data_IF_649299354490
#
_entry.id   IF_649299354490
#
_cell.length_a   1.000
_cell.length_b   1.000
_cell.length_c   1.000
_cell.angle_alpha   90.00
_cell.angle_beta   90.00
_cell.angle_gamma   90.00
#
_symmetry.space_group_name_H-M   'P 1'
#
loop_
_entity.id
_entity.type
_entity.pdbx_description
1 polymer ?
#
# COMPACT_ATOMS: atom_id res chain seq x y z
N UNK A 1 -3.23 -65.12 64.54
CA UNK A 1 -2.21 -65.63 64.26
C UNK A 1 -1.44 -64.04 63.23
N UNK A 2 -1.01 -63.87 63.52
CA UNK A 2 -0.09 -62.36 63.43
C UNK A 2 0.46 -62.46 62.05
N UNK A 3 0.43 -60.97 61.02
CA UNK A 3 1.05 -60.60 59.97
C UNK A 3 1.75 -59.53 60.72
N UNK A 4 2.84 -58.94 60.46
CA UNK A 4 3.52 -58.05 60.40
C UNK A 4 3.42 -57.18 58.97
N UNK A 5 3.25 -55.80 59.95
CA UNK A 5 3.43 -54.77 58.60
C UNK A 5 4.95 -53.87 58.82
N UNK A 6 5.54 -54.15 57.28
CA UNK A 6 6.88 -53.73 57.29
C UNK A 6 6.67 -52.14 57.13
N UNK A 7 7.02 -51.24 57.42
CA UNK A 7 7.16 -49.81 57.09
C UNK A 7 8.11 -49.59 56.50
N UNK A 8 7.91 -49.24 55.08
CA UNK A 8 9.13 -48.83 53.94
C UNK A 8 8.85 -47.46 53.70
N UNK A 9 10.44 -46.72 54.51
CA UNK A 9 10.01 -44.97 54.83
C UNK A 9 10.94 -44.97 53.52
N UNK A 10 10.33 -44.31 52.31
CA UNK A 10 10.89 -43.44 50.99
C UNK A 10 10.97 -42.00 51.41
N UNK A 11 12.42 -41.87 51.17
CA UNK A 11 12.98 -40.49 51.95
C UNK A 11 12.69 -39.64 50.33
N UNK A 12 11.90 -38.83 50.14
CA UNK A 12 11.74 -37.87 49.20
C UNK A 12 12.99 -37.04 48.95
N UNK A 13 13.53 -36.87 47.69
CA UNK A 13 14.45 -35.61 47.41
C UNK A 13 14.02 -34.17 47.60
N UNK A 14 14.52 -33.81 48.02
CA UNK A 14 14.35 -31.91 48.39
C UNK A 14 14.78 -31.68 47.03
N UNK A 15 14.37 -31.23 45.95
CA UNK A 15 14.65 -30.24 45.17
C UNK A 15 14.70 -28.69 44.89
N UNK A 16 15.81 -28.44 45.22
CA UNK A 16 15.86 -26.73 45.55
C UNK A 16 15.91 -26.32 44.10
N UNK A 17 14.43 -25.70 44.09
CA UNK A 17 14.07 -24.63 43.09
C UNK A 17 15.09 -23.11 43.26
N UNK A 18 16.22 -23.34 42.89
CA UNK A 18 17.00 -22.10 42.53
C UNK A 18 15.59 -20.83 41.73
N UNK A 19 15.32 -20.29 42.46
CA UNK A 19 14.50 -19.06 42.06
C UNK A 19 15.33 -18.03 41.90
N UNK A 20 16.09 -18.17 40.22
CA UNK A 20 16.78 -16.67 40.18
C UNK A 20 16.11 -15.68 40.07
N UNK A 21 16.40 -14.59 41.49
CA UNK A 21 15.64 -13.54 41.61
C UNK A 21 16.52 -12.41 40.71
N UNK A 22 15.76 -12.34 39.31
CA UNK A 22 15.74 -11.08 38.72
C UNK A 22 15.39 -9.79 39.61
N UNK A 23 16.07 -8.44 40.19
CA UNK A 23 15.80 -8.20 41.28
C UNK A 23 14.80 -6.74 40.16
N UNK A 24 13.70 -6.55 41.23
CA UNK A 24 12.81 -5.11 40.45
C UNK A 24 13.34 -4.30 39.93
N UNK A 25 14.97 -4.05 39.95
CA UNK A 25 15.54 -3.07 38.95
C UNK A 25 15.81 -3.47 37.95
N UNK A 26 15.73 -4.76 37.57
CA UNK A 26 16.03 -5.45 35.94
C UNK A 26 14.59 -5.41 35.49
N UNK A 27 13.64 -5.81 36.15
CA UNK A 27 12.20 -5.93 35.69
C UNK A 27 11.67 -4.51 35.04
N UNK A 28 12.12 -3.47 35.88
CA UNK A 28 11.71 -2.31 35.68
C UNK A 28 12.86 -1.45 34.31
N UNK A 29 13.32 -1.67 34.31
CA UNK A 29 14.88 -1.32 33.39
C UNK A 29 13.98 -2.33 31.96
N UNK A 30 13.47 -3.18 31.33
CA UNK A 30 12.99 -3.95 30.54
C UNK A 30 11.49 -3.65 30.60
N UNK A 31 10.94 -3.07 31.29
CA UNK A 31 9.33 -2.67 30.81
C UNK A 31 9.24 -1.17 30.12
N UNK A 32 10.48 -0.59 30.73
CA UNK A 32 11.06 1.09 30.63
C UNK A 32 10.86 0.78 28.90
N UNK A 33 12.01 0.10 28.86
CA UNK A 33 12.72 -0.07 27.42
C UNK A 33 11.78 -0.59 26.34
N UNK A 34 11.14 -1.39 26.57
CA UNK A 34 10.03 -2.04 25.94
C UNK A 34 8.78 -1.20 25.81
N UNK A 35 8.36 -0.41 26.89
CA UNK A 35 7.71 0.66 26.72
C UNK A 35 8.44 1.91 25.48
N UNK A 36 9.40 2.43 25.61
CA UNK A 36 10.04 3.25 24.84
C UNK A 36 9.80 2.66 22.71
N UNK A 37 10.54 1.48 22.71
CA UNK A 37 10.60 0.41 21.26
C UNK A 37 8.90 0.77 21.39
N UNK A 38 8.28 0.34 21.90
CA UNK A 38 6.52 0.56 20.92
C UNK A 38 6.32 1.48 21.01
N UNK A 39 6.44 3.22 21.35
CA UNK A 39 6.43 4.54 20.69
C UNK A 39 7.33 4.76 19.87
N UNK A 40 8.72 4.25 19.71
CA UNK A 40 9.41 3.74 18.33
C UNK A 40 8.98 3.84 17.31
N UNK A 41 7.98 2.56 17.27
CA UNK A 41 7.49 1.63 16.32
C UNK A 41 6.28 2.30 15.70
N UNK A 42 5.17 2.76 16.86
CA UNK A 42 4.41 3.71 16.44
C UNK A 42 4.65 5.47 15.58
N UNK A 43 5.64 5.93 15.65
CA UNK A 43 6.53 6.77 14.94
C UNK A 43 6.90 6.67 13.75
N UNK A 44 7.48 5.18 13.79
CA UNK A 44 8.20 4.83 12.70
C UNK A 44 6.94 3.99 11.60
N UNK A 45 5.89 3.84 11.80
CA UNK A 45 4.98 3.56 10.83
C UNK A 45 4.10 4.80 10.59
N UNK A 46 4.04 5.56 11.27
CA UNK A 46 3.83 6.91 10.52
C UNK A 46 4.41 7.55 9.77
N UNK A 47 5.97 7.88 10.07
CA UNK A 47 6.97 8.35 9.39
C UNK A 47 6.78 7.86 8.12
N UNK A 48 6.89 6.30 8.17
CA UNK A 48 6.96 5.44 7.17
C UNK A 48 5.98 5.54 5.83
N UNK A 49 4.27 5.56 6.46
CA UNK A 49 3.16 5.61 5.72
C UNK A 49 3.33 7.05 5.32
N UNK A 50 3.75 8.23 5.81
CA UNK A 50 4.02 9.47 4.97
C UNK A 50 4.80 9.58 4.08
N UNK A 51 5.79 8.84 3.92
CA UNK A 51 6.92 8.38 2.60
C UNK A 51 6.87 7.56 1.76
N UNK A 52 5.73 6.88 2.01
CA UNK A 52 5.26 5.80 0.57
C UNK A 52 4.60 6.08 -0.34
N UNK A 53 3.86 7.76 -0.56
CA UNK A 53 3.43 7.82 -1.94
C UNK A 53 3.84 9.57 -2.26
N UNK A 54 4.94 10.46 -1.27
CA UNK A 54 5.23 11.40 -1.86
C UNK A 54 6.12 11.47 -3.26
N UNK A 55 6.64 10.40 -3.20
CA UNK A 55 7.66 9.70 -4.70
C UNK A 55 6.87 9.75 -5.75
N UNK A 56 5.79 9.92 -5.87
CA UNK A 56 4.89 9.46 -6.90
C UNK A 56 4.41 11.01 -7.01
N UNK A 57 3.01 11.28 -6.13
CA UNK A 57 2.51 12.53 -5.80
C UNK A 57 3.09 13.60 -6.29
N UNK A 58 4.67 13.96 -6.01
CA UNK A 58 5.69 15.03 -5.77
C UNK A 58 5.65 15.29 -7.30
N UNK A 59 6.29 13.94 -7.99
CA UNK A 59 6.44 13.93 -9.52
C UNK A 59 5.15 13.85 -10.53
N UNK A 60 4.18 13.53 -10.11
CA UNK A 60 3.09 13.94 -10.87
C UNK A 60 2.60 15.69 -10.38
N UNK A 61 2.99 16.21 -9.77
CA UNK A 61 2.60 17.48 -9.51
C UNK A 61 3.60 18.52 -10.08
N UNK A 62 4.82 18.23 -10.63
CA UNK A 62 6.29 18.49 -11.38
C UNK A 62 6.34 17.83 -12.49
N UNK A 63 5.56 17.12 -13.12
CA UNK A 63 5.41 16.68 -14.61
C UNK A 63 6.06 17.20 -15.56
N UNK A 64 5.62 18.40 -15.32
CA UNK A 64 6.07 19.00 -16.89
C UNK A 64 7.29 19.85 -16.39
N UNK A 65 7.93 20.36 -15.29
CA UNK A 65 9.27 21.23 -15.22
C UNK A 65 9.95 19.71 -15.22
N UNK A 66 9.81 18.85 -14.53
CA UNK A 66 11.14 17.62 -14.93
C UNK A 66 10.64 17.23 -16.39
N UNK A 67 9.72 16.89 -17.27
CA UNK A 67 10.28 16.38 -18.52
C UNK A 67 10.74 17.26 -19.54
N UNK A 68 10.69 19.15 -18.99
CA UNK A 68 11.34 20.03 -19.96
C UNK A 68 12.77 20.38 -19.17
N UNK A 69 12.79 19.63 -18.12
CA UNK A 69 14.59 19.56 -17.53
C UNK A 69 15.31 19.07 -18.32
N UNK A 70 14.88 17.42 -18.71
CA UNK A 70 15.56 16.14 -18.67
C UNK A 70 15.35 15.70 -20.42
N UNK A 71 14.12 16.75 -20.72
CA UNK A 71 14.03 16.23 -22.21
C UNK A 71 13.21 15.03 -22.47
N UNK A 72 12.51 14.72 -21.35
CA UNK A 72 11.73 13.49 -21.56
C UNK A 72 9.90 13.37 -22.10
N UNK A 73 10.18 12.81 -23.10
CA UNK A 73 8.71 12.20 -23.92
C UNK A 73 7.89 11.63 -23.16
N UNK A 74 6.53 11.72 -23.74
CA UNK A 74 5.29 11.30 -22.92
C UNK A 74 5.14 10.31 -22.85
N UNK A 75 5.44 9.00 -23.60
CA UNK A 75 6.27 8.19 -23.74
C UNK A 75 6.86 7.60 -22.46
N UNK A 76 8.03 8.14 -21.95
CA UNK A 76 8.63 8.34 -21.04
C UNK A 76 8.49 8.66 -19.52
N UNK A 77 7.38 9.48 -19.71
CA UNK A 77 6.34 9.76 -18.57
C UNK A 77 5.37 8.88 -18.46
N UNK A 78 4.83 8.37 -19.44
CA UNK A 78 3.87 6.89 -19.14
C UNK A 78 4.75 5.68 -18.77
N UNK A 79 6.36 5.54 -18.97
CA UNK A 79 6.55 4.41 -18.61
C UNK A 79 7.38 4.87 -17.11
N UNK A 80 7.26 6.02 -16.76
CA UNK A 80 7.80 6.76 -15.09
C UNK A 80 6.58 6.13 -14.37
N UNK A 81 4.96 6.79 -14.71
CA UNK A 81 3.95 6.26 -13.95
C UNK A 81 3.69 4.93 -14.10
N UNK A 82 3.76 3.96 -14.67
CA UNK A 82 4.44 2.71 -14.66
C UNK A 82 4.86 1.71 -13.65
N UNK A 83 5.66 2.56 -13.56
CA UNK A 83 7.07 2.18 -12.47
C UNK A 83 6.85 1.99 -11.19
N UNK A 84 5.43 2.38 -10.67
CA UNK A 84 5.00 1.66 -9.38
C UNK A 84 4.76 0.27 -9.20
N UNK A 85 3.55 -0.07 -10.71
CA UNK A 85 3.15 -1.20 -10.63
C UNK A 85 3.82 -2.39 -10.90
N UNK A 86 5.07 -1.93 -11.54
CA UNK A 86 5.91 -2.59 -11.98
C UNK A 86 6.55 -3.21 -10.44
N UNK A 87 7.31 -2.21 -9.87
CA UNK A 87 7.86 -2.22 -8.46
C UNK A 87 6.74 -2.95 -7.72
N UNK A 88 5.70 -2.91 -7.60
CA UNK A 88 4.93 -3.43 -6.49
C UNK A 88 4.25 -4.73 -6.77
N UNK A 89 4.33 -5.39 -8.14
CA UNK A 89 4.38 -6.80 -8.77
C UNK A 89 5.63 -7.21 -8.53
N UNK A 90 6.65 -6.73 -8.49
CA UNK A 90 8.03 -7.55 -8.69
C UNK A 90 8.36 -7.55 -7.04
N UNK A 91 8.35 -6.35 -6.36
CA UNK A 91 9.15 -6.48 -4.74
C UNK A 91 8.02 -6.59 -4.04
N UNK A 92 6.92 -6.82 -4.16
CA UNK A 92 5.95 -7.24 -3.34
C UNK A 92 6.02 -8.59 -2.78
N UNK A 93 6.16 -8.97 -3.84
CA UNK A 93 6.09 -10.60 -4.03
C UNK A 93 7.49 -11.00 -3.22
N UNK A 94 8.58 -10.42 -3.29
CA UNK A 94 10.22 -10.49 -2.82
C UNK A 94 9.67 -10.47 -1.07
N UNK A 95 9.33 -9.39 -0.72
CA UNK A 95 9.00 -8.49 0.69
C UNK A 95 9.21 -9.78 1.70
N UNK A 96 7.88 -10.69 1.64
CA UNK A 96 7.87 -11.62 2.49
C UNK A 96 9.33 -12.47 2.61
N UNK A 97 10.04 -13.06 1.35
CA UNK A 97 11.02 -13.65 1.55
C UNK A 97 12.14 -12.68 1.95
N UNK A 98 12.30 -11.68 1.55
CA UNK A 98 13.65 -10.48 2.48
C UNK A 98 13.21 -10.42 3.94
N UNK A 99 11.76 -10.64 4.27
CA UNK A 99 11.78 -10.53 5.56
C UNK A 99 12.00 -11.30 6.55
N UNK A 100 11.95 -12.45 5.96
CA UNK A 100 12.04 -13.85 6.42
C UNK A 100 13.89 -14.33 6.90
N UNK A 101 14.19 -13.52 5.91
CA UNK A 101 15.47 -13.76 5.74
C UNK A 101 16.43 -12.99 6.02
N UNK A 102 16.08 -11.77 6.21
CA UNK A 102 17.05 -10.17 7.21
C UNK A 102 16.02 -9.75 7.98
N UNK A 103 14.88 -9.88 8.59
CA UNK A 103 13.94 -9.34 9.73
C UNK A 103 13.39 -8.25 9.21
N UNK A 104 11.57 -8.37 9.43
CA UNK A 104 10.99 -7.46 9.50
C UNK A 104 11.62 -5.61 9.40
N UNK A 105 12.05 -5.68 10.45
CA UNK A 105 12.65 -4.31 10.99
C UNK A 105 14.20 -4.15 9.54
N UNK A 106 14.62 -4.48 9.69
CA UNK A 106 15.79 -4.33 8.61
C UNK A 106 15.42 -4.32 7.00
N UNK A 107 14.64 -5.08 6.70
CA UNK A 107 14.03 -4.67 5.44
C UNK A 107 13.32 -3.41 5.00
N UNK A 108 12.47 -3.24 6.46
CA UNK A 108 11.55 -1.81 6.77
C UNK A 108 12.87 -0.69 6.72
N UNK A 109 13.81 -0.82 7.26
CA UNK A 109 15.11 0.04 7.57
C UNK A 109 15.72 0.07 5.92
N UNK A 110 16.01 -0.67 5.46
CA UNK A 110 16.75 -0.86 4.47
C UNK A 110 16.05 0.06 2.95
N UNK A 111 14.24 -0.36 2.81
CA UNK A 111 13.33 -0.03 2.29
C UNK A 111 13.31 2.07 2.26
N UNK A 112 13.27 2.47 3.29
CA UNK A 112 12.98 3.55 4.49
C UNK A 112 14.09 4.31 3.26
N UNK A 113 15.65 3.51 3.71
CA UNK A 113 17.07 4.14 3.05
C UNK A 113 17.41 4.27 1.67
N UNK A 114 15.97 2.85 1.32
CA UNK A 114 15.95 2.91 -0.59
C UNK A 114 15.42 4.45 -1.40
N UNK A 115 14.16 4.49 -0.17
CA UNK A 115 13.32 5.57 -0.42
C UNK A 115 14.72 6.79 -0.65
N UNK A 116 15.11 6.96 0.44
CA UNK A 116 15.40 8.17 0.78
C UNK A 116 16.81 8.62 -0.12
N UNK A 117 17.55 7.31 -0.48
CA UNK A 117 18.37 7.79 -1.49
C UNK A 117 18.02 7.62 -3.23
N UNK A 118 16.73 7.06 -3.58
CA UNK A 118 16.35 7.47 -4.68
C UNK A 118 15.81 8.53 -4.86
N UNK A 119 15.23 8.83 -3.84
CA UNK A 119 14.66 10.52 -3.94
C UNK A 119 15.86 11.41 -3.79
N UNK A 120 17.23 11.71 -3.19
CA UNK A 120 17.81 12.40 -3.79
C UNK A 120 18.59 12.14 -4.59
N UNK A 121 18.93 11.06 -5.04
CA UNK A 121 19.79 11.02 -6.31
C UNK A 121 19.17 11.58 -7.25
N UNK A 122 17.83 11.24 -7.78
CA UNK A 122 16.71 11.48 -8.74
C UNK A 122 16.96 12.89 -9.62
N UNK A 123 16.68 13.55 -8.87
CA UNK A 123 16.49 15.16 -9.77
C UNK A 123 17.71 15.38 -9.92
N UNK A 124 19.55 15.12 -9.69
CA UNK A 124 20.64 15.69 -9.83
C UNK A 124 20.87 14.33 -11.22
N UNK A 125 20.45 13.28 -11.64
CA UNK A 125 20.93 12.51 -12.40
C UNK A 125 21.16 12.91 -14.22
N UNK A 126 20.71 13.91 -14.12
CA UNK A 126 20.79 14.62 -15.56
C UNK A 126 20.21 13.64 -16.62
N UNK A 127 20.09 12.84 -17.07
CA UNK A 127 19.53 12.20 -18.10
C UNK A 127 17.97 11.07 -17.30
N UNK A 128 16.94 11.01 -18.26
CA UNK A 128 16.21 10.17 -18.40
C UNK A 128 16.05 8.84 -17.86
N UNK A 129 17.37 8.02 -18.04
CA UNK A 129 17.90 7.00 -17.46
C UNK A 129 18.24 6.35 -16.37
N UNK A 130 18.79 7.63 -15.86
CA UNK A 130 19.33 7.94 -14.26
C UNK A 130 18.40 8.77 -13.31
N UNK A 131 17.08 9.03 -14.17
CA UNK A 131 16.07 9.50 -13.33
C UNK A 131 15.06 8.40 -13.12
N UNK A 132 14.95 7.50 -14.26
CA UNK A 132 13.82 6.01 -14.09
C UNK A 132 14.34 5.19 -13.42
N UNK A 133 16.11 4.99 -13.27
CA UNK A 133 16.74 4.04 -12.11
C UNK A 133 16.45 4.11 -10.94
N UNK A 134 17.05 5.83 -10.37
CA UNK A 134 17.08 6.44 -9.39
C UNK A 134 15.23 6.05 -8.46
N UNK A 135 14.39 6.47 -9.54
CA UNK A 135 13.02 6.23 -9.13
C UNK A 135 12.15 4.96 -8.85
N UNK A 136 13.06 3.87 -9.96
CA UNK A 136 12.69 2.51 -9.68
C UNK A 136 13.55 2.17 -7.87
N UNK A 137 14.92 2.04 -7.26
CA UNK A 137 15.42 2.46 -6.74
C UNK A 137 14.42 2.80 -5.13
N UNK A 138 13.65 4.06 -5.42
CA UNK A 138 12.97 4.75 -4.61
C UNK A 138 11.50 3.79 -4.63
N UNK A 139 10.81 3.58 -5.31
CA UNK A 139 9.47 2.81 -5.75
C UNK A 139 9.66 0.93 -5.39
N UNK A 140 10.86 0.32 -5.25
CA UNK A 140 11.30 -0.50 -4.73
C UNK A 140 11.37 -1.08 -3.27
N UNK A 141 11.71 0.19 -2.93
CA UNK A 141 11.34 0.59 -1.04
C UNK A 141 10.61 1.03 -0.86
N UNK A 142 9.55 1.51 -1.16
CA UNK A 142 8.06 1.86 -1.51
C UNK A 142 7.45 0.47 -1.66
N UNK A 143 7.47 -0.40 -2.09
CA UNK A 143 6.79 -1.94 -2.68
C UNK A 143 6.65 -2.52 -1.61
N UNK A 144 8.28 -2.40 -0.93
CA UNK A 144 8.84 -3.60 -0.26
C UNK A 144 8.13 -3.29 1.39
N UNK A 145 8.69 -1.63 1.49
CA UNK A 145 7.76 -1.34 3.14
C UNK A 145 6.50 -1.73 3.21
N UNK A 146 6.03 -1.06 2.25
CA UNK A 146 3.86 -0.94 2.32
C UNK A 146 3.55 -2.45 2.03
N UNK A 147 4.15 -3.59 1.72
CA UNK A 147 3.98 -4.71 2.14
C UNK A 147 3.90 -5.61 3.37
N UNK A 148 4.96 -5.28 4.13
CA UNK A 148 5.25 -5.20 5.70
C UNK A 148 4.82 -4.54 6.54
N UNK A 149 4.32 -3.50 6.44
CA UNK A 149 3.50 -2.14 7.17
C UNK A 149 2.56 -3.68 7.84
N UNK A 150 1.31 -3.71 7.14
CA UNK A 150 0.61 -4.68 8.19
C UNK A 150 1.37 -6.02 9.26
N UNK A 151 2.51 -6.43 8.73
CA UNK A 151 3.06 -7.38 9.41
C UNK A 151 3.53 -6.50 11.08
N UNK A 152 4.46 -5.97 10.36
CA UNK A 152 4.81 -4.79 11.52
C UNK A 152 3.58 -4.44 12.53
N UNK A 153 2.59 -4.01 12.06
CA UNK A 153 1.45 -3.36 12.86
C UNK A 153 0.66 -5.22 13.33
N UNK A 154 0.95 -6.12 13.32
CA UNK A 154 0.30 -7.14 13.77
C UNK A 154 1.34 -7.99 14.45
N UNK A 155 2.45 -7.75 14.41
CA UNK A 155 3.57 -8.33 15.15
C UNK A 155 3.17 -7.41 16.49
N UNK A 156 3.69 -5.87 16.51
CA UNK A 156 4.01 -5.24 17.40
C UNK A 156 2.63 -4.55 18.12
N UNK A 157 1.25 -4.53 17.51
CA UNK A 157 0.28 -4.10 17.79
C UNK A 157 -0.63 -5.24 17.82
N UNK A 158 -1.02 -6.71 18.40
CA UNK A 158 -2.47 -7.81 18.23
C UNK A 158 -3.20 -7.18 18.79
N UNK A 159 -3.89 -6.75 19.69
CA UNK A 159 -4.73 -5.91 20.07
C UNK A 159 -5.06 -5.01 20.19
N UNK A 160 -4.45 -4.07 19.18
CA UNK A 160 -5.07 -2.61 18.02
C UNK A 160 -4.78 -2.76 16.56
N UNK A 161 -4.78 -3.82 16.18
CA UNK A 161 -4.44 -3.64 14.53
C UNK A 161 -4.94 -2.76 13.97
N UNK A 162 -6.89 -2.98 14.16
CA UNK A 162 -7.69 -1.77 13.54
C UNK A 162 -7.29 -0.31 13.79
N UNK A 163 -6.96 0.27 15.05
CA UNK A 163 -6.57 1.56 14.98
C UNK A 163 -4.91 1.94 14.60
N UNK A 164 -4.22 1.15 14.38
CA UNK A 164 -2.72 1.06 14.05
C UNK A 164 -2.95 0.97 12.59
N UNK A 165 -3.60 0.32 11.92
CA UNK A 165 -3.95 0.70 10.64
C UNK A 165 -4.60 1.78 10.05
N UNK A 166 -6.18 1.98 10.52
CA UNK A 166 -5.99 3.32 10.41
C UNK A 166 -5.03 4.68 10.63
N UNK A 167 -4.62 4.28 11.48
CA UNK A 167 -3.43 5.67 11.85
C UNK A 167 -2.28 5.26 10.63
N UNK A 168 -1.83 4.22 10.21
CA UNK A 168 -1.16 4.06 9.27
C UNK A 168 -1.82 4.30 7.60
N UNK A 169 -2.97 4.16 7.18
CA UNK A 169 -3.88 4.95 6.44
C UNK A 169 -4.12 6.24 6.01
N UNK A 170 -4.40 7.01 6.86
CA UNK A 170 -4.77 8.32 7.56
C UNK A 170 -3.04 8.81 6.99
N UNK A 171 -2.35 8.75 7.78
CA UNK A 171 -0.88 9.10 7.76
C UNK A 171 -0.45 9.01 5.89
N UNK A 172 -0.84 7.85 5.26
CA UNK A 172 -0.65 7.43 4.49
C UNK A 172 -1.32 8.17 3.21
N UNK A 173 -2.41 8.82 3.22
CA UNK A 173 -3.49 9.48 2.83
C UNK A 173 -2.62 11.36 2.81
N UNK A 174 -2.53 11.34 4.23
CA UNK A 174 -2.18 12.96 4.25
C UNK A 174 -0.76 12.90 3.46
N UNK A 175 -0.15 12.26 3.74
CA UNK A 175 1.58 12.25 3.16
C UNK A 175 1.40 12.22 1.25
N UNK A 176 0.32 11.42 0.89
CA UNK A 176 -0.53 11.65 -0.70
C UNK A 176 -0.34 13.21 -1.09
N UNK A 177 -1.42 13.69 -0.32
CA UNK A 177 -1.97 15.05 -0.24
C UNK A 177 -1.38 16.25 0.27
N UNK A 178 -0.18 16.23 1.16
CA UNK A 178 0.13 16.75 1.20
C UNK A 178 1.48 17.55 -0.20
N UNK A 179 1.96 15.95 -0.42
CA UNK A 179 3.07 15.76 -1.54
C UNK A 179 2.17 16.85 -2.86
N UNK A 180 1.01 16.11 -3.07
CA UNK A 180 0.72 17.14 -3.70
C UNK A 180 0.19 18.33 -3.93
N UNK A 181 -0.69 18.56 -2.37
CA UNK A 181 -0.73 20.15 -2.28
C UNK A 181 0.68 21.44 -2.30
N UNK A 182 1.42 20.86 -1.65
CA UNK A 182 2.89 21.67 -1.07
C UNK A 182 4.19 21.42 -2.13
N UNK A 183 4.45 20.40 -3.30
CA UNK A 183 5.52 20.20 -3.65
C UNK A 183 5.74 21.81 -4.56
N UNK A 184 4.49 22.12 -5.45
CA UNK A 184 5.01 23.08 -6.13
C UNK A 184 4.80 24.32 -5.57
N UNK A 185 4.65 25.23 -4.67
CA UNK A 185 4.19 26.33 -3.87
C UNK A 185 5.83 26.15 -3.43
N UNK A 186 6.49 25.00 -2.95
CA UNK A 186 7.73 24.95 -2.05
C UNK A 186 8.65 25.03 -3.16
N UNK A 187 8.28 24.69 -4.15
CA UNK A 187 9.65 24.44 -5.65
C UNK A 187 9.82 25.99 -5.54
N UNK A 188 8.22 27.40 -5.69
CA UNK A 188 9.01 27.89 -6.06
C UNK A 188 9.41 29.21 -4.85
N UNK A 189 8.88 29.10 -3.72
CA UNK A 189 9.52 29.51 -2.41
C UNK A 189 11.49 29.07 -2.49
N UNK A 190 11.44 27.71 -3.04
CA UNK A 190 12.91 27.41 -3.14
C UNK A 190 14.00 27.87 -4.52
N UNK A 191 12.85 28.72 -5.07
CA UNK A 191 13.99 29.71 -6.41
C UNK A 191 13.78 29.24 -7.89
N UNK A 192 12.34 28.46 -7.66
CA UNK A 192 11.54 27.90 -8.21
C UNK A 192 12.64 26.14 -9.48
N UNK A 193 13.88 25.65 -8.59
CA UNK A 193 13.86 24.34 -9.02
C UNK A 193 13.31 23.29 -8.37
N UNK A 194 12.57 22.42 -9.68
CA UNK A 194 12.29 21.65 -9.22
C UNK A 194 12.95 20.24 -8.99
N UNK A 195 14.55 20.48 -8.94
CA UNK A 195 15.11 19.50 -8.27
C UNK A 195 14.62 19.46 -6.69
N UNK A 196 15.06 21.09 -6.23
CA UNK A 196 15.25 21.15 -4.75
C UNK A 196 13.76 20.75 -4.15
N UNK A 197 12.34 21.25 -5.37
CA UNK A 197 11.32 20.94 -4.59
C UNK A 197 10.95 18.96 -4.73
N UNK A 198 11.70 18.40 -5.59
CA UNK A 198 11.75 16.96 -5.26
C UNK A 198 12.80 16.42 -4.50
N UNK A 199 14.19 17.32 -4.10
CA UNK A 199 14.59 16.87 -2.70
C UNK A 199 14.52 16.97 -1.47
N UNK A 200 13.25 17.70 -1.22
CA UNK A 200 13.02 18.24 0.34
C UNK A 200 12.19 16.62 0.89
N UNK A 201 11.74 15.70 -0.10
CA UNK A 201 10.62 14.77 0.11
C UNK A 201 11.97 13.50 0.35
N UNK A 202 13.36 13.80 0.05
CA UNK A 202 14.24 12.94 0.08
C UNK A 202 15.04 12.92 2.14
N UNK A 203 14.74 14.03 2.15
CA UNK A 203 14.82 14.94 3.78
C UNK A 203 13.89 14.52 4.47
N UNK A 204 12.78 13.86 4.47
CA UNK A 204 11.63 13.30 5.20
C UNK A 204 12.09 11.74 5.36
N UNK A 205 11.96 11.13 4.09
CA UNK A 205 12.27 9.87 3.81
C UNK A 205 13.34 9.47 4.95
N UNK A 206 14.99 10.36 4.78
CA UNK A 206 15.56 10.18 5.75
C UNK A 206 15.57 10.12 7.32
N UNK A 207 14.71 10.68 7.57
CA UNK A 207 14.46 10.74 8.95
C UNK A 207 13.38 9.91 8.96
N UNK A 208 12.32 9.17 8.07
CA UNK A 208 11.89 7.93 8.34
C UNK A 208 12.88 6.84 8.67
N UNK A 209 14.16 6.63 8.43
CA UNK A 209 14.80 5.77 8.37
C UNK A 209 15.29 5.83 10.02
N UNK A 210 15.37 6.71 10.87
CA UNK A 210 16.04 6.91 12.33
C UNK A 210 15.12 5.94 13.06
N UNK A 211 13.85 5.89 13.12
CA UNK A 211 12.97 4.91 13.94
C UNK A 211 13.47 3.42 13.83
N UNK A 212 13.66 3.23 12.29
CA UNK A 212 13.78 1.86 12.37
C UNK A 212 15.36 1.15 12.10
N UNK A 213 16.07 1.80 12.71
CA UNK A 213 17.61 1.45 12.92
C UNK A 213 17.73 0.38 14.26
N UNK A 214 17.24 1.22 15.22
CA UNK A 214 17.22 0.33 16.67
C UNK A 214 16.24 -1.11 16.15
N UNK A 215 15.41 -1.13 15.55
CA UNK A 215 14.78 -2.02 15.16
C UNK A 215 15.20 -3.45 13.73
N UNK A 216 16.29 -3.06 13.81
CA UNK A 216 17.16 -3.89 12.55
C UNK A 216 17.69 -5.03 13.68
N UNK A 217 18.43 -4.89 14.59
CA UNK A 217 18.83 -5.68 15.74
C UNK A 217 17.55 -6.55 16.60
N UNK A 218 16.83 -6.11 16.75
CA UNK A 218 15.15 -6.47 17.44
C UNK A 218 14.57 -7.95 16.74
N UNK A 219 14.94 -8.58 17.37
CA UNK A 219 13.63 -9.76 17.45
C UNK A 219 12.44 -9.58 18.46
N UNK A 220 11.21 -9.10 17.51
CA UNK A 220 9.58 -8.08 18.66
C UNK A 220 9.10 -8.92 19.44
N UNK A 221 8.56 -8.78 20.50
CA UNK A 221 8.55 -9.57 21.92
C UNK A 221 7.69 -10.70 21.21
N UNK A 222 8.59 -12.38 21.03
CA UNK A 222 7.19 -13.57 21.35
C UNK A 222 6.85 -13.79 19.84
N UNK A 223 7.53 -13.37 18.70
CA UNK A 223 7.83 -13.82 17.35
C UNK A 223 7.95 -15.37 16.80
N UNK A 224 9.23 -15.35 17.43
CA UNK A 224 10.06 -16.95 17.27
C UNK A 224 9.23 -17.57 18.28
N UNK A 225 8.75 -18.15 19.27
CA UNK A 225 7.73 -18.56 19.64
C UNK A 225 6.56 -19.10 19.36
N UNK A 226 5.84 -18.13 19.21
CA UNK A 226 4.24 -18.03 18.52
C UNK A 226 4.40 -18.47 17.05
N UNK A 227 5.18 -18.30 16.38
CA UNK A 227 5.75 -18.49 15.19
C UNK A 227 6.24 -20.29 15.04
N UNK A 228 6.64 -20.85 15.92
CA UNK A 228 7.28 -22.13 16.21
C UNK A 228 6.15 -22.75 16.49
N UNK A 229 5.78 -22.51 17.38
CA UNK A 229 4.27 -23.37 18.11
C UNK A 229 3.00 -23.31 16.91
N UNK A 230 2.86 -22.12 16.41
CA UNK A 230 1.80 -22.15 14.82
C UNK A 230 2.54 -23.00 14.15
N UNK A 231 3.72 -22.91 13.32
CA UNK A 231 4.42 -24.05 12.78
C UNK A 231 4.42 -25.10 13.09
N UNK A 232 5.00 -25.65 13.99
CA UNK A 232 4.28 -26.93 15.04
C UNK A 232 3.07 -27.01 14.66
N UNK A 233 1.81 -26.36 15.67
CA UNK A 233 0.41 -26.22 15.30
C UNK A 233 -0.20 -27.29 13.89
N UNK A 234 0.16 -26.32 12.88
CA UNK A 234 -0.20 -26.28 12.10
C UNK A 234 0.27 -27.44 11.23
N UNK A 235 1.33 -28.70 11.40
CA UNK A 235 1.92 -29.64 11.45
C UNK A 235 1.23 -30.70 12.07
N UNK A 236 0.54 -30.81 13.03
CA UNK A 236 0.04 -32.00 14.08
C UNK A 236 -1.58 -32.00 13.91
N UNK A 237 -2.42 -30.52 13.44
CA UNK A 237 -3.71 -30.42 13.20
C UNK A 237 -4.05 -31.28 11.61
N UNK A 238 -3.26 -30.91 10.85
CA UNK A 238 -3.43 -30.93 9.59
C UNK A 238 -3.65 -32.24 8.61
N UNK A 239 -5.24 -32.66 9.24
CA UNK A 239 -6.21 -32.62 8.09
C UNK A 239 -6.29 -32.10 6.78
N UNK A 240 -5.58 -32.64 5.72
CA UNK A 240 -5.35 -31.70 4.50
C UNK A 240 -6.43 -31.30 3.83
N UNK A 241 -6.51 -29.36 4.14
CA UNK A 241 -6.92 -28.98 3.75
C UNK A 241 -6.52 -28.49 2.08
N UNK A 242 -6.93 -29.32 1.34
CA UNK A 242 -6.80 -29.60 0.05
C UNK A 242 -6.64 -27.85 -0.60
N UNK A 243 -5.08 -28.28 -1.09
CA UNK A 243 -4.56 -26.37 -0.99
C UNK A 243 -5.68 -25.92 -2.49
N UNK A 244 -6.37 -24.49 -1.61
CA UNK A 244 -7.62 -23.86 -2.84
C UNK A 244 -6.83 -23.42 -4.11
N UNK A 245 -7.21 -24.13 -5.10
CA UNK A 245 -6.07 -23.92 -6.35
C UNK A 245 -6.68 -22.64 -6.45
N UNK A 246 -6.53 -21.23 -5.95
CA UNK A 246 -6.52 -19.60 -6.39
C UNK A 246 -7.24 -19.16 -7.98
N UNK A 247 -5.89 -19.91 -8.45
CA UNK A 247 -6.14 -19.55 -9.59
C UNK A 247 -7.32 -20.01 -10.76
N UNK A 248 -7.86 -21.34 -10.38
CA UNK A 248 -9.12 -21.36 -11.05
C UNK A 248 -10.53 -21.02 -10.76
N UNK A 249 -10.45 -20.26 -9.17
CA UNK A 249 -11.46 -19.37 -8.48
C UNK A 249 -12.04 -18.00 -9.47
N UNK A 250 -13.23 -17.91 -9.82
CA UNK A 250 -13.44 -17.03 -10.55
C UNK A 250 -14.23 -15.80 -9.96
N UNK A 251 -14.03 -15.70 -8.88
CA UNK A 251 -14.13 -14.37 -7.93
C UNK A 251 -12.92 -14.49 -7.54
N UNK A 252 -12.14 -15.21 -7.39
CA UNK A 252 -10.48 -14.33 -7.54
C UNK A 252 -9.79 -14.06 -8.60
N UNK A 253 -10.18 -14.35 -9.48
CA UNK A 253 -9.87 -13.56 -11.21
C UNK A 253 -10.51 -12.30 -11.39
N UNK A 254 -11.74 -11.77 -10.83
CA UNK A 254 -12.68 -10.88 -11.02
C UNK A 254 -12.14 -10.26 -9.91
N UNK A 255 -11.82 -10.31 -8.74
CA UNK A 255 -11.02 -9.47 -7.74
C UNK A 255 -9.78 -8.93 -8.44
N UNK A 256 -9.14 -9.63 -8.99
CA UNK A 256 -7.36 -9.53 -9.80
C UNK A 256 -7.79 -8.57 -10.40
N UNK A 257 -8.43 -8.68 -11.50
CA UNK A 257 -9.09 -7.62 -12.41
C UNK A 257 -9.27 -6.26 -12.22
N UNK A 258 -10.26 -6.36 -11.12
CA UNK A 258 -10.96 -5.48 -10.63
C UNK A 258 -10.01 -4.37 -10.06
N UNK A 259 -8.97 -4.86 -8.73
CA UNK A 259 -7.88 -4.40 -8.61
C UNK A 259 -6.98 -3.59 -9.31
N UNK A 260 -6.68 -4.24 -10.51
CA UNK A 260 -5.90 -3.87 -11.44
C UNK A 260 -6.50 -2.39 -11.80
N UNK A 261 -7.53 -2.49 -12.32
CA UNK A 261 -7.86 -1.72 -13.24
C UNK A 261 -7.75 -0.59 -12.11
N UNK A 262 -8.86 -0.62 -11.04
CA UNK A 262 -8.67 0.06 -9.99
C UNK A 262 -6.97 0.96 -9.16
N UNK A 263 -6.12 0.07 -9.65
CA UNK A 263 -4.57 0.67 -9.95
C UNK A 263 -4.22 0.93 -10.61
N UNK A 264 -4.75 0.82 -11.61
CA UNK A 264 -4.70 1.45 -13.36
C UNK A 264 -5.34 2.93 -13.09
N UNK A 265 -6.11 3.39 -13.02
CA UNK A 265 -7.23 4.71 -12.59
C UNK A 265 -6.02 5.62 -11.88
N UNK A 266 -5.92 4.84 -10.04
CA UNK A 266 -5.12 5.58 -9.41
C UNK A 266 -3.65 5.78 -9.99
N UNK A 267 -2.99 4.73 -10.24
CA UNK A 267 -1.70 6.00 -11.02
C UNK A 267 -1.31 6.71 -12.03
N UNK A 268 -2.33 6.56 -13.09
CA UNK A 268 -3.13 7.50 -13.64
C UNK A 268 -3.73 8.34 -13.17
N UNK A 269 -4.00 8.45 -12.01
CA UNK A 269 -4.83 10.29 -11.41
C UNK A 269 -3.84 10.95 -10.83
N UNK A 270 -2.84 9.58 -10.32
CA UNK A 270 -1.44 10.51 -9.39
C UNK A 270 -0.49 10.51 -10.03
N UNK A 271 -0.13 10.17 -11.71
CA UNK A 271 0.46 10.78 -12.50
C UNK A 271 0.60 11.98 -13.42
N UNK A 272 -1.00 11.86 -13.78
CA UNK A 272 -1.49 12.81 -14.77
C UNK A 272 -2.56 13.74 -14.59
N UNK A 273 -3.16 13.63 -13.39
CA UNK A 273 -3.91 14.86 -13.02
C UNK A 273 -3.75 16.12 -13.27
N UNK A 274 -2.83 16.37 -12.29
CA UNK A 274 -2.15 17.78 -12.50
C UNK A 274 -1.60 18.44 -13.68
N UNK A 275 -1.29 17.84 -14.37
CA UNK A 275 -0.70 18.17 -16.16
C UNK A 275 -2.17 18.29 -16.81
N UNK A 276 -3.05 17.65 -16.39
CA UNK A 276 -4.25 17.28 -17.39
C UNK A 276 -4.87 18.65 -17.15
N UNK A 277 -5.14 19.04 -16.15
CA UNK A 277 -5.46 20.86 -15.23
C UNK A 277 -4.67 21.48 -15.84
N UNK A 278 -3.25 21.54 -15.63
CA UNK A 278 -2.47 22.40 -16.11
C UNK A 278 -2.63 22.74 -18.00
N UNK A 279 -3.03 21.78 -18.61
CA UNK A 279 -2.89 21.88 -20.47
C UNK A 279 -4.36 22.12 -20.16
N UNK A 280 -5.00 22.63 -19.35
CA UNK A 280 -6.31 23.00 -19.86
C UNK A 280 -6.52 24.41 -19.00
N UNK A 281 -5.09 25.14 -18.36
CA UNK A 281 -4.63 26.44 -18.38
C UNK A 281 -5.00 26.55 -16.33
N UNK A 282 -5.56 25.26 -15.69
CA UNK A 282 -5.55 25.91 -14.33
C UNK A 282 -4.02 26.00 -13.62
N UNK A 283 -3.75 27.19 -12.99
CA UNK A 283 -1.99 27.51 -12.19
C UNK A 283 -1.81 26.31 -11.06
N UNK A 284 -0.49 26.09 -11.94
CA UNK A 284 0.17 25.13 -11.14
C UNK A 284 0.15 24.92 -10.33
N UNK A 285 -0.10 25.49 -8.71
CA UNK A 285 -0.30 25.43 -7.38
C UNK A 285 -1.90 25.17 -7.25
N UNK A 286 -2.73 25.48 -8.44
CA UNK A 286 -4.28 24.89 -7.86
C UNK A 286 -4.05 23.49 -8.64
N UNK A 287 -3.58 23.45 -9.44
CA UNK A 287 -3.53 21.66 -9.88
C UNK A 287 -3.02 20.82 -9.23
N UNK A 288 -2.31 21.05 -8.60
CA UNK A 288 -1.12 20.56 -7.00
C UNK A 288 -2.61 20.09 -6.32
N UNK A 289 -3.10 21.69 -5.69
CA UNK A 289 -4.11 20.93 -4.81
C UNK A 289 -5.22 20.66 -4.99
N UNK A 290 -5.84 20.38 -6.41
CA UNK A 290 -6.83 19.47 -7.20
C UNK A 290 -6.34 18.18 -6.99
N UNK A 291 -5.07 17.95 -7.38
CA UNK A 291 -4.83 16.49 -7.23
C UNK A 291 -4.63 15.94 -5.43
N UNK A 292 -4.52 16.69 -4.44
CA UNK A 292 -4.43 16.93 -3.57
C UNK A 292 -5.68 16.80 -2.64
N UNK A 293 -6.86 17.22 -3.37
CA UNK A 293 -8.47 16.65 -2.71
C UNK A 293 -8.71 15.57 -3.20
N UNK A 294 -8.73 15.02 -4.55
CA UNK A 294 -8.77 13.95 -5.07
C UNK A 294 -8.25 13.04 -4.24
N UNK A 295 -6.48 13.04 -3.87
CA UNK A 295 -6.23 12.14 -2.65
C UNK A 295 -6.67 12.10 -1.37
N UNK A 296 -6.94 13.05 -1.13
CA UNK A 296 -7.81 13.51 0.16
C UNK A 296 -9.10 12.58 0.38
N UNK A 297 -9.91 13.03 -0.87
CA UNK A 297 -11.69 11.98 -0.60
C UNK A 297 -11.08 10.66 0.09
N UNK A 298 -10.21 10.33 -0.13
CA UNK A 298 -9.54 8.63 0.51
C UNK A 298 -9.69 8.31 2.00
N UNK A 299 -9.53 9.71 2.69
CA UNK A 299 -9.54 9.62 4.15
C UNK A 299 -10.86 9.13 4.61
N UNK A 300 -11.85 10.31 4.75
CA UNK A 300 -13.14 10.01 5.46
C UNK A 300 -13.64 8.66 4.51
N UNK A 301 -13.63 8.14 3.32
CA UNK A 301 -14.29 7.40 2.28
C UNK A 301 -13.98 6.19 3.06
N UNK A 302 -11.85 5.94 3.07
CA UNK A 302 -11.85 4.69 3.78
C UNK A 302 -12.17 3.75 5.00
N UNK A 303 -13.03 5.04 5.69
CA UNK A 303 -13.94 4.52 7.11
C UNK A 303 -14.97 4.22 6.49
N UNK A 304 -15.73 4.85 5.94
CA UNK A 304 -17.41 4.85 5.34
C UNK A 304 -17.49 3.48 4.50
N UNK A 305 -16.85 3.42 3.64
CA UNK A 305 -17.06 2.71 2.54
C UNK A 305 -17.39 0.76 2.91
N UNK A 306 -16.26 0.71 3.76
CA UNK A 306 -15.86 -0.84 4.32
C UNK A 306 -17.33 -0.93 5.22
N UNK A 307 -17.65 0.01 5.90
CA UNK A 307 -18.54 -0.07 7.20
C UNK A 307 -19.85 -0.34 6.03
N UNK A 308 -19.70 0.29 5.07
CA UNK A 308 -21.53 -0.02 4.60
C UNK A 308 -21.04 -1.54 3.37
N UNK A 309 -20.22 -1.35 2.80
CA UNK A 309 -19.53 -3.07 2.03
C UNK A 309 -19.87 -3.91 2.87
N UNK A 310 -19.79 -4.01 4.25
CA UNK A 310 -19.67 -5.21 5.03
C UNK A 310 -21.59 -5.10 5.70
N UNK A 311 -22.12 -3.93 5.79
CA UNK A 311 -24.00 -4.17 5.38
C UNK A 311 -24.77 -4.58 4.55
N UNK A 312 -24.25 -4.98 3.73
CA UNK A 312 -25.09 -5.00 2.19
C UNK A 312 -24.28 -6.57 1.82
N UNK A 313 -26.07 -7.27 1.53
CA UNK A 313 -25.46 -8.59 1.04
C UNK A 313 -24.66 -8.86 -0.51
N UNK A 314 -24.89 -7.98 -1.02
CA UNK A 314 -23.49 -7.63 -2.55
C UNK A 314 -22.83 -6.25 -2.72
N UNK A 315 -21.89 -6.10 -2.97
CA UNK A 315 -20.66 -4.73 -3.16
C UNK A 315 -21.12 -4.25 -4.51
N UNK A 316 -22.04 -4.82 -5.24
CA UNK A 316 -22.43 -4.04 -6.79
C UNK A 316 -22.65 -2.92 -6.36
N UNK A 317 -23.68 -2.37 -5.81
CA UNK A 317 -24.18 -0.65 -6.11
C UNK A 317 -23.02 0.17 -5.18
N UNK A 318 -22.39 -0.26 -4.51
CA UNK A 318 -21.20 0.42 -4.14
C UNK A 318 -20.10 0.70 -5.51
N UNK A 319 -19.90 -0.34 -6.40
CA UNK A 319 -18.78 -0.45 -7.37
C UNK A 319 -19.16 0.29 -8.79
N UNK A 320 -21.03 0.50 -8.91
CA UNK A 320 -21.55 1.04 -9.75
C UNK A 320 -21.49 2.56 -9.49
N UNK A 321 -21.82 3.19 -8.13
CA UNK A 321 -21.82 4.17 -7.33
C UNK A 321 -20.39 5.16 -7.89
N UNK A 322 -19.59 4.04 -7.53
CA UNK A 322 -18.03 4.80 -7.80
C UNK A 322 -17.53 4.86 -8.82
N UNK A 323 -18.25 3.77 -9.84
CA UNK A 323 -17.46 4.08 -11.10
C UNK A 323 -18.48 4.95 -12.06
N UNK A 324 -19.79 5.44 -11.43
CA UNK A 324 -20.41 6.72 -12.21
C UNK A 324 -19.95 8.02 -11.73
N UNK A 325 -19.49 8.22 -10.56
CA UNK A 325 -18.62 9.06 -10.25
C UNK A 325 -17.31 9.27 -10.74
N UNK A 326 -16.55 7.98 -11.56
CA UNK A 326 -15.43 7.93 -12.22
C UNK A 326 -15.58 8.72 -13.78
N UNK A 327 -16.62 8.23 -14.28
CA UNK A 327 -17.35 8.61 -15.17
C UNK A 327 -17.48 9.90 -15.72
N UNK A 328 -18.44 10.10 -14.81
CA UNK A 328 -18.72 11.83 -14.75
C UNK A 328 -17.52 12.49 -14.46
N UNK A 329 -16.31 12.40 -13.91
CA UNK A 329 -15.57 12.58 -13.28
C UNK A 329 -14.51 12.83 -14.80
N UNK A 330 -14.06 11.80 -16.04
CA UNK A 330 -13.27 11.75 -17.06
C UNK A 330 -14.27 12.20 -17.95
N UNK A 331 -15.94 11.91 -18.06
CA UNK A 331 -16.66 13.08 -19.15
C UNK A 331 -16.41 14.73 -18.54
N UNK A 332 -16.45 15.52 -17.38
CA UNK A 332 -16.05 16.39 -16.39
C UNK A 332 -14.32 17.14 -17.44
N UNK A 333 -13.63 16.12 -17.41
CA UNK A 333 -12.57 16.28 -17.68
C UNK A 333 -12.14 17.22 -19.03
N UNK A 334 -13.11 15.62 -20.00
CA UNK A 334 -12.76 15.99 -21.49
C UNK A 334 -13.91 17.32 -22.02
N UNK A 335 -14.85 17.70 -21.65
CA UNK A 335 -16.13 18.51 -21.68
C UNK A 335 -15.47 20.34 -21.42
N UNK A 336 -15.31 20.44 -20.09
CA UNK A 336 -15.22 21.21 -19.41
C UNK A 336 -14.01 21.12 -18.33
N UNK A 337 -12.72 20.91 -18.87
CA UNK A 337 -11.93 20.52 -17.79
C UNK A 337 -11.62 21.41 -16.59
N UNK A 338 -11.64 22.72 -16.86
CA UNK A 338 -11.19 23.82 -16.03
C UNK A 338 -12.68 24.35 -15.16
N UNK A 339 -13.76 24.37 -15.99
CA UNK A 339 -14.71 25.14 -15.64
C UNK A 339 -15.81 24.44 -14.58
N UNK A 340 -15.28 22.73 -14.14
CA UNK A 340 -15.43 22.46 -12.87
C UNK A 340 -14.86 21.44 -12.31
N UNK A 341 -13.37 21.98 -12.37
CA UNK A 341 -12.34 21.45 -11.94
C UNK A 341 -12.38 20.92 -10.23
N UNK A 342 -12.87 21.63 -9.43
CA UNK A 342 -12.95 21.24 -8.27
C UNK A 342 -14.09 20.07 -8.36
N UNK A 343 -15.22 19.79 -9.07
CA UNK A 343 -15.85 18.95 -9.10
C UNK A 343 -15.47 17.40 -9.63
N UNK A 344 -14.87 17.57 -10.63
CA UNK A 344 -14.30 16.82 -11.25
C UNK A 344 -12.92 15.64 -9.94
N UNK A 345 -12.42 16.47 -9.41
CA UNK A 345 -11.30 16.27 -8.02
C UNK A 345 -12.10 15.32 -7.36
N UNK A 346 -13.33 15.82 -6.17
CA UNK A 346 -13.82 15.36 -5.75
C UNK A 346 -14.84 13.76 -6.66
N UNK A 347 -15.06 13.82 -7.84
CA UNK A 347 -16.05 12.87 -8.42
C UNK A 347 -14.73 11.57 -8.84
N UNK A 348 -13.35 11.91 -8.93
CA UNK A 348 -12.48 11.55 -9.05
C UNK A 348 -11.97 10.67 -7.88
N UNK A 349 -12.05 11.51 -6.93
CA UNK A 349 -11.15 10.90 -5.71
C UNK A 349 -12.20 10.14 -5.01
N UNK A 350 -13.73 10.45 -5.09
CA UNK A 350 -14.48 9.52 -4.42
C UNK A 350 -14.29 8.18 -5.24
N UNK A 351 -14.29 8.26 -6.93
CA UNK A 351 -14.32 6.90 -8.16
C UNK A 351 -12.74 6.03 -7.23
N UNK A 352 -11.81 6.61 -7.00
CA UNK A 352 -10.62 6.31 -6.51
C UNK A 352 -10.47 5.20 -4.89
N UNK A 353 -11.49 5.42 -4.80
CA UNK A 353 -12.32 4.53 -3.29
C UNK A 353 -12.54 3.13 -3.32
N UNK A 354 -12.76 2.87 -4.88
CA UNK A 354 -12.29 1.40 -5.14
C UNK A 354 -10.89 0.51 -4.50
N UNK A 355 -10.12 1.04 -4.26
CA UNK A 355 -8.69 0.66 -3.42
C UNK A 355 -9.78 -0.01 -1.99
N UNK A 356 -10.21 0.53 -1.20
CA UNK A 356 -10.44 0.10 0.29
C UNK A 356 -11.71 -0.79 -0.15
N UNK A 357 -12.86 -0.80 -0.97
CA UNK A 357 -13.55 -1.55 -1.33
C UNK A 357 -12.85 -2.90 -1.71
N UNK A 358 -11.61 -3.00 -2.34
CA UNK A 358 -11.49 -4.17 -3.00
C UNK A 358 -10.88 -4.76 -2.04
N UNK A 359 -9.74 -3.93 -0.89
CA UNK A 359 -9.26 -4.75 0.17
C UNK A 359 -10.49 -4.96 0.73
N UNK A 360 -11.61 -4.72 0.92
CA UNK A 360 -12.44 -5.01 2.11
C UNK A 360 -13.33 -6.54 1.49
N UNK A 361 -13.72 -6.56 0.14
CA UNK A 361 -13.93 -7.42 -0.73
C UNK A 361 -13.09 -8.91 -0.45
N UNK A 362 -11.73 -8.58 -0.42
CA UNK A 362 -10.72 -9.97 -0.54
C UNK A 362 -11.13 -10.74 1.15
N UNK A 363 -10.92 -9.91 2.20
CA UNK A 363 -11.70 -10.23 3.27
C UNK A 363 -13.04 -10.88 3.14
N UNK A 364 -13.77 -10.39 2.34
CA UNK A 364 -15.21 -11.38 2.26
C UNK A 364 -15.22 -12.14 1.69
N UNK A 365 -14.86 -12.65 0.59
CA UNK A 365 -14.35 -13.57 -0.39
C UNK A 365 -13.75 -14.79 -0.02
N UNK A 366 -13.36 -14.79 1.18
CA UNK A 366 -12.67 -16.01 1.52
C UNK A 366 -12.88 -16.30 3.39
N UNK A 367 -13.57 -17.50 3.66
CA UNK A 367 -14.13 -18.00 4.98
C UNK A 367 -12.55 -18.31 5.66
N UNK A 368 -11.59 -18.52 5.88
CA UNK A 368 -10.21 -18.83 6.44
C UNK A 368 -9.50 -17.91 6.63
N UNK A 369 -8.53 -17.74 7.60
CA UNK A 369 -7.50 -16.49 7.53
C UNK A 369 -6.39 -17.45 6.23
N UNK A 370 -6.36 -17.96 6.45
CA UNK A 370 -5.28 -18.57 5.06
C UNK A 370 -5.39 -18.40 3.75
N UNK A 371 -7.09 -18.99 3.42
CA UNK A 371 -7.72 -18.16 2.45
C UNK A 371 -7.89 -16.55 1.54
N UNK A 372 -8.19 -15.69 2.63
CA UNK A 372 -7.75 -14.51 2.81
C UNK A 372 -6.08 -14.17 2.28
N UNK A 373 -5.25 -14.62 2.99
CA UNK A 373 -3.95 -14.46 2.65
C UNK A 373 -3.56 -14.85 1.17
N UNK A 374 -4.01 -15.98 1.13
CA UNK A 374 -3.86 -16.27 -0.72
C UNK A 374 -5.07 -15.28 -1.38
N UNK A 375 -6.07 -15.28 -1.28
CA UNK A 375 -6.71 -14.59 -2.02
C UNK A 375 -6.16 -12.96 -2.02
N UNK A 376 -5.38 -12.28 -1.20
CA UNK A 376 -4.62 -11.21 -1.16
C UNK A 376 -3.96 -10.95 -1.80
N UNK A 377 -2.85 -12.45 -1.86
CA UNK A 377 -1.48 -11.97 -2.22
C UNK A 377 -1.97 -12.35 -3.74
N UNK A 378 -2.37 -13.41 -4.18
CA UNK A 378 -3.25 -13.72 -5.98
C UNK A 378 -3.25 -12.12 -6.74
N UNK A 379 -4.74 -11.52 -5.95
CA UNK A 379 -5.48 -10.35 -6.31
C UNK A 379 -4.59 -9.14 -6.41
N UNK A 380 -3.54 -8.96 -5.06
CA UNK A 380 -2.13 -7.60 -5.75
C UNK A 380 -1.73 -8.09 -6.60
N UNK A 381 -0.91 -8.76 -6.29
CA UNK A 381 0.13 -9.34 -7.81
C UNK A 381 -0.05 -9.14 -8.81
N UNK A 382 -1.08 -10.18 -9.19
CA UNK A 382 -2.14 -9.78 -10.50
C UNK A 382 -2.44 -8.90 -10.88
N UNK A 383 -3.32 -7.64 -9.90
CA UNK A 383 -3.51 -6.74 -10.02
C UNK A 383 -2.80 -5.68 -10.50
N UNK A 384 -1.60 -5.73 -9.96
CA UNK A 384 -0.43 -5.03 -10.17
C UNK A 384 0.08 -4.97 -11.68
N UNK A 385 0.37 -6.26 -11.93
CA UNK A 385 0.99 -6.74 -13.08
C UNK A 385 0.05 -6.23 -14.47
N UNK A 386 -1.35 -6.49 -13.98
CA UNK A 386 -2.54 -6.10 -15.11
C UNK A 386 -2.77 -4.11 -15.02
N UNK A 387 -1.80 -3.68 -14.40
CA UNK A 387 -2.02 -2.03 -14.13
C UNK A 387 -0.89 -1.34 -14.72
N UNK A 388 0.29 -2.23 -15.18
CA UNK A 388 1.27 -1.62 -15.81
C UNK A 388 1.14 -1.09 -17.03
N UNK A 389 0.32 -1.87 -18.07
CA UNK A 389 0.09 -0.78 -19.36
C UNK A 389 -0.61 0.13 -19.40
N UNK A 390 -1.26 0.60 -18.58
CA UNK A 390 -2.43 1.39 -17.95
C UNK A 390 -1.65 3.02 -18.08
N UNK A 391 -1.00 3.47 -17.53
CA UNK A 391 -0.04 4.59 -17.53
C UNK A 391 0.74 4.69 -18.34
N UNK A 392 1.45 3.98 -19.03
CA UNK A 392 1.93 4.00 -20.09
C UNK A 392 1.32 4.13 -21.54
N UNK A 393 -0.09 3.75 -21.79
CA UNK A 393 -0.85 3.57 -22.95
C UNK A 393 -1.52 5.51 -22.52
N UNK A 394 -1.10 6.11 -21.44
CA UNK A 394 -1.78 7.15 -21.31
C UNK A 394 -1.15 8.10 -21.78
N UNK A 395 0.74 7.77 -21.19
CA UNK A 395 1.78 8.53 -22.00
C UNK A 395 2.06 8.51 -23.49
N UNK A 396 1.81 7.25 -24.03
CA UNK A 396 1.49 6.95 -25.70
C UNK A 396 0.81 7.74 -26.12
N UNK A 397 -0.77 7.75 -25.94
CA UNK A 397 -1.75 8.31 -26.52
C UNK A 397 -1.68 9.65 -26.24
N UNK A 398 -1.08 9.85 -25.19
CA UNK A 398 -1.13 11.86 -25.14
C UNK A 398 0.11 12.08 -25.76
N UNK A 399 1.36 11.53 -26.40
CA UNK A 399 2.53 12.18 -27.12
C UNK A 399 2.14 11.81 -28.89
N UNK A 400 1.24 10.88 -28.84
CA UNK A 400 0.77 10.79 -30.66
C UNK A 400 -0.30 11.72 -31.00
N UNK A 401 -1.46 12.00 -29.66
CA UNK A 401 -2.61 12.60 -30.18
C UNK A 401 -2.16 14.22 -30.20
N UNK A 402 -1.58 14.29 -29.33
CA UNK A 402 -1.36 15.77 -29.37
C UNK A 402 -2.31 16.53 -28.21
N UNK A 403 -3.08 15.86 -27.38
CA UNK A 403 -4.16 16.24 -26.53
C UNK A 403 -4.16 15.27 -25.45
N UNK A 404 -5.47 15.25 -25.00
CA UNK A 404 -6.34 14.67 -23.71
C UNK A 404 -7.53 13.96 -24.35
N UNK A 405 -8.03 14.40 -25.56
CA UNK A 405 -8.79 13.17 -25.86
C UNK A 405 -8.96 11.78 -25.58
N UNK A 406 -7.84 11.27 -26.25
CA UNK A 406 -7.57 9.86 -26.19
C UNK A 406 -7.35 9.45 -24.97
N UNK A 407 -6.21 9.81 -23.97
CA UNK A 407 -6.15 9.33 -23.04
C UNK A 407 -7.72 9.57 -21.84
N UNK A 408 -7.76 10.48 -22.15
CA UNK A 408 -9.74 10.52 -20.90
C UNK A 408 -10.42 9.39 -21.62
N UNK A 409 -10.56 9.33 -23.14
CA UNK A 409 -11.48 8.25 -23.65
C UNK A 409 -10.99 6.37 -22.98
N UNK A 410 -10.05 6.42 -23.08
CA UNK A 410 -9.38 5.46 -22.34
C UNK A 410 -9.87 5.19 -20.70
N UNK A 411 -9.43 6.12 -20.28
CA UNK A 411 -9.57 5.96 -18.97
C UNK A 411 -11.08 5.77 -18.79
N UNK A 412 -11.98 6.43 -19.02
CA UNK A 412 -13.27 6.44 -19.04
C UNK A 412 -13.94 4.61 -19.88
N UNK A 413 -12.97 4.45 -20.74
CA UNK A 413 -13.28 3.29 -21.44
C UNK A 413 -13.51 1.94 -20.08
N UNK A 414 -12.34 2.57 -19.59
CA UNK A 414 -11.35 1.54 -18.47
C UNK A 414 -12.44 1.25 -17.40
N UNK A 415 -13.04 2.08 -17.09
CA UNK A 415 -14.48 1.74 -16.05
C UNK A 415 -15.77 1.31 -16.32
N UNK A 416 -15.94 1.26 -17.68
CA UNK A 416 -16.84 -0.03 -17.92
C UNK A 416 -16.38 -1.26 -17.51
N UNK A 417 -15.62 -2.21 -17.55
CA UNK A 417 -15.02 -3.54 -16.80
C UNK A 417 -14.63 -3.15 -16.03
N UNK A 418 -13.81 -2.45 -15.43
CA UNK A 418 -14.15 -2.38 -13.78
C UNK A 418 -15.04 -2.54 -13.25
N UNK A 419 -16.44 -1.45 -13.61
CA UNK A 419 -17.91 -1.68 -12.71
C UNK A 419 -18.02 -3.48 -13.46
N UNK A 420 -18.10 -3.61 -14.29
CA UNK A 420 -18.63 -5.15 -14.51
C UNK A 420 -18.08 -6.30 -13.78
N UNK A 421 -16.32 -6.52 -13.86
CA UNK A 421 -15.93 -7.23 -12.66
C UNK A 421 -16.10 -6.73 -11.37
N UNK A 422 -16.14 -5.89 -10.88
CA UNK A 422 -16.29 -5.23 -9.52
C UNK A 422 -18.11 -5.83 -9.21
N UNK A 423 -18.85 -5.50 -10.05
CA UNK A 423 -19.84 -6.32 -9.57
C UNK A 423 -20.26 -7.49 -9.73
N UNK A 424 -19.32 -8.54 -10.49
CA UNK A 424 -18.68 -9.80 -10.27
C UNK A 424 -18.37 -10.34 -9.16
N UNK A 425 -17.01 -9.22 -8.84
CA UNK A 425 -16.75 -10.06 -7.34
C UNK A 425 -17.53 -9.59 -6.20
N UNK A 426 -18.32 -8.26 -6.15
CA UNK A 426 -19.23 -8.11 -5.18
C UNK A 426 -20.05 -8.95 -5.06
N UNK A 427 -20.43 -10.39 -5.87
CA UNK A 427 -21.29 -11.16 -6.06
C UNK A 427 -21.25 -11.98 -3.96
N UNK A 428 -22.42 -12.74 -3.40
CA UNK A 428 -22.19 -12.97 -2.04
C UNK A 428 -21.61 -14.87 -2.49
N UNK A 429 -20.36 -15.07 -2.80
CA UNK A 429 -19.66 -15.97 -2.96
C UNK A 429 -18.31 -16.27 -2.40
N UNK A 430 -17.95 -17.17 -1.47
CA UNK A 430 -16.22 -17.25 -1.40
C UNK A 430 -15.61 -18.25 -2.43
N UNK A 431 -14.13 -18.30 -2.06
CA UNK A 431 -13.07 -18.99 -2.77
C UNK A 431 -13.20 -20.70 -2.61
N UNK A 432 -14.01 -20.89 -1.40
CA UNK A 432 -14.26 -22.09 -0.87
C UNK A 432 -15.19 -22.54 -1.24
N UNK A 433 -16.20 -22.15 -1.39
CA UNK A 433 -17.11 -22.41 -1.97
C UNK A 433 -17.63 -22.57 -3.94
N UNK A 434 -16.68 -21.81 -4.57
CA UNK A 434 -16.71 -22.59 -5.40
C UNK A 434 -15.30 -23.78 -5.55
N UNK A 435 -14.35 -23.58 -4.65
CA UNK A 435 -13.36 -25.27 -4.93
C UNK A 435 -14.54 -26.41 -4.23
N UNK A 436 -15.28 -25.87 -3.28
CA UNK A 436 -15.99 -27.24 -3.14
C UNK A 436 -17.24 -27.69 -4.48
N UNK A 437 -17.78 -26.57 -4.98
CA UNK A 437 -18.83 -27.19 -6.25
C UNK A 437 -17.89 -27.37 -7.84
N UNK A 438 -16.56 -27.58 -7.39
CA UNK A 438 -15.75 -27.92 -8.56
C UNK A 438 -15.04 -29.30 -8.02
N UNK A 439 -15.55 -30.22 -7.14
CA UNK A 439 -15.16 -30.91 -6.62
C UNK A 439 -16.43 -32.60 -7.08
#
# INVERSE_FOLDING_TARGET
>A
MVSEETRTTTSTPMSTSIRSSAGPESEAGGAATRAWLTRLVVVGIVLAALNLRPAIASFGALLEEVRDGIGMSGTLAGVLTSLPSFCFALFGVMAPRLARRFGVGAVVCGGMAAIAAGLAIRPYTGTTAGFLAASALALMGIAVSNVLMPVVVKRWFPDRVGSMTGLYSMALSLGTGAAAAVTVPMTEVLGGSWQAGLTVWAVLAAVAVVPWIPLVRERGPGGDQREALHARGTSATGRRAGTLRITRSRTAWALAVFFGLQATAAYITMGWLAQIFRDAGVPAGTAGLLLAVTMAMGVPLAFVIPRVATRLPHQGPIVVFLGVCGLLGYAGLYFAPAGGAWAWAVLLGTANCAFPLALTMVGMRARTGAGVAQLSAFAQSTGYLISIPGPLLVGVLYQHSGGWGLPLALMAGLMLPQMVVGVLAGRDRTVEDEAEAAR
#
